data_IF_303965631897
#
_entry.id   IF_303965631897
#
_cell.length_a   1.000
_cell.length_b   1.000
_cell.length_c   1.000
_cell.angle_alpha   90.00
_cell.angle_beta   90.00
_cell.angle_gamma   90.00
#
_symmetry.space_group_name_H-M   'P 1'
#
loop_
_entity.id
_entity.type
_entity.pdbx_description
1 polymer ?
#
# COMPACT_ATOMS: atom_id res chain seq x y z
N UNK A 1 19.53 -25.55 1.37
CA UNK A 1 19.22 -25.07 1.65
C UNK A 1 18.92 -24.29 1.82
N UNK A 2 19.00 -24.25 1.36
CA UNK A 2 18.61 -23.68 1.69
C UNK A 2 17.84 -23.00 1.11
N UNK A 3 17.52 -23.22 1.40
CA UNK A 3 16.54 -22.57 1.26
C UNK A 3 16.95 -22.02 0.69
N UNK A 4 17.04 -22.29 1.19
CA UNK A 4 16.57 -21.20 0.60
C UNK A 4 16.52 -20.69 -0.25
N UNK A 5 17.00 -20.73 0.32
CA UNK A 5 16.56 -20.38 -0.43
C UNK A 5 16.19 -19.88 -1.01
N UNK A 6 16.22 -20.80 -0.83
CA UNK A 6 15.94 -19.81 -1.79
C UNK A 6 15.82 -19.19 -2.00
N UNK A 7 15.36 -19.07 -1.98
CA UNK A 7 14.83 -18.27 -2.16
C UNK A 7 14.92 -17.86 -3.12
N UNK A 8 13.71 -17.32 -3.03
CA UNK A 8 14.00 -16.59 -3.81
C UNK A 8 14.08 -15.79 -4.28
N UNK A 9 14.16 -15.61 -4.25
CA UNK A 9 14.77 -14.43 -4.74
C UNK A 9 14.28 -13.27 -4.76
N UNK A 10 13.55 -13.02 -5.69
CA UNK A 10 12.61 -12.12 -6.13
C UNK A 10 12.25 -12.00 -4.38
N UNK A 11 11.71 -13.11 -3.97
CA UNK A 11 11.33 -12.49 -2.89
C UNK A 11 11.93 -11.70 -2.30
N UNK A 12 13.03 -11.99 -2.39
CA UNK A 12 13.97 -10.44 -1.18
C UNK A 12 13.37 -9.11 -1.40
N UNK A 13 12.65 -9.00 -2.52
CA UNK A 13 12.09 -7.84 -2.52
C UNK A 13 10.38 -7.64 -2.34
N UNK A 14 10.24 -8.60 -1.28
CA UNK A 14 8.90 -8.51 -1.40
C UNK A 14 8.65 -7.29 -0.38
N UNK A 15 6.99 -6.26 -0.25
CA UNK A 15 7.50 -5.77 0.50
C UNK A 15 6.48 -5.99 1.49
N UNK A 16 6.79 -5.49 3.12
CA UNK A 16 5.70 -5.67 3.89
C UNK A 16 4.84 -4.03 3.90
N UNK A 17 3.03 -4.73 4.01
CA UNK A 17 2.39 -3.68 3.89
C UNK A 17 1.52 -3.44 5.34
N UNK A 18 1.63 -2.21 5.61
CA UNK A 18 1.18 -2.04 7.62
C UNK A 18 0.66 -1.06 7.28
N UNK A 19 -0.65 -1.03 7.94
CA UNK A 19 -2.04 0.23 8.46
C UNK A 19 -1.03 0.97 9.60
N UNK A 20 -1.43 1.93 9.35
CA UNK A 20 -1.29 2.77 10.98
C UNK A 20 -2.52 2.62 11.59
N UNK A 21 -2.77 2.97 13.00
CA UNK A 21 -4.14 2.92 13.50
C UNK A 21 -5.07 3.79 13.12
N UNK A 22 -4.80 4.93 12.60
CA UNK A 22 -5.95 5.29 11.60
C UNK A 22 -6.39 5.15 10.32
N UNK A 23 -5.64 4.15 9.66
CA UNK A 23 -5.75 3.98 8.63
C UNK A 23 -6.67 2.65 8.88
N UNK A 24 -6.03 1.99 9.66
CA UNK A 24 -6.99 0.71 10.20
C UNK A 24 -8.47 0.51 10.54
N UNK A 25 -8.48 2.13 11.43
CA UNK A 25 -9.53 2.24 11.98
C UNK A 25 -10.71 2.89 10.73
N UNK A 26 -9.94 3.21 9.89
CA UNK A 26 -10.59 3.79 8.47
C UNK A 26 -11.11 2.62 7.81
N UNK A 27 -10.12 1.43 7.38
CA UNK A 27 -10.58 0.45 6.68
C UNK A 27 -11.54 -0.66 6.89
N UNK A 28 -11.61 -0.62 8.05
CA UNK A 28 -12.61 -1.23 9.14
C UNK A 28 -14.15 -0.79 9.04
N UNK A 29 -14.36 0.64 8.66
CA UNK A 29 -15.18 1.29 8.47
C UNK A 29 -16.44 0.94 7.01
N UNK A 30 -15.43 0.04 6.14
CA UNK A 30 -15.71 0.41 4.57
C UNK A 30 -16.58 -1.23 4.71
N UNK A 31 -17.36 -0.92 3.76
CA UNK A 31 -17.92 -2.15 3.50
C UNK A 31 -17.10 -3.09 3.17
N UNK A 32 -17.25 -4.63 3.25
CA UNK A 32 -16.19 -5.73 3.81
C UNK A 32 -15.70 -6.01 2.33
N UNK A 33 -16.72 -5.59 1.10
CA UNK A 33 -16.43 -6.34 -0.28
C UNK A 33 -14.87 -5.44 -0.49
N UNK A 34 -15.14 -4.09 -0.04
CA UNK A 34 -13.90 -2.47 -0.37
C UNK A 34 -13.31 -3.24 0.45
N UNK A 35 -13.00 -3.60 1.49
CA UNK A 35 -12.02 -3.83 2.81
C UNK A 35 -11.30 -5.50 1.44
N UNK A 36 -12.26 -6.11 1.29
CA UNK A 36 -11.48 -7.05 0.73
C UNK A 36 -10.69 -6.83 -0.84
N UNK A 37 -11.29 -5.89 -1.48
CA UNK A 37 -10.75 -5.52 -2.58
C UNK A 37 -9.13 -4.70 -1.80
N UNK A 38 -9.01 -3.86 -1.46
CA UNK A 38 -7.66 -2.69 -0.50
C UNK A 38 -6.94 -3.89 -0.78
N UNK A 39 -7.24 -4.93 0.50
CA UNK A 39 -6.36 -5.66 1.36
C UNK A 39 -5.60 -6.94 -0.22
N UNK A 40 -6.90 -7.06 -0.96
CA UNK A 40 -6.57 -7.93 -2.22
C UNK A 40 -5.46 -7.03 -3.10
N UNK A 41 -5.64 -5.87 -3.77
CA UNK A 41 -4.86 -5.01 -4.30
C UNK A 41 -3.83 -5.06 -3.78
N UNK A 42 -3.75 -4.69 -2.58
CA UNK A 42 -2.11 -4.20 -1.64
C UNK A 42 -1.18 -5.75 -1.83
N UNK A 43 -1.94 -7.14 -1.70
CA UNK A 43 -1.06 -8.07 -1.30
C UNK A 43 -1.04 -8.64 -2.97
N UNK A 44 -1.54 -8.28 -3.80
CA UNK A 44 -0.92 -8.96 -5.55
C UNK A 44 -0.57 -7.94 -5.90
N UNK A 45 -0.78 -6.40 -5.59
CA UNK A 45 0.18 -5.84 -6.86
C UNK A 45 1.63 -4.99 -5.89
N UNK A 46 1.31 -5.15 -4.78
CA UNK A 46 1.98 -4.05 -3.76
C UNK A 46 3.48 -4.62 -3.24
N UNK A 47 2.25 -5.91 -2.25
CA UNK A 47 3.46 -6.86 -1.72
C UNK A 47 4.65 -7.47 -2.06
N UNK A 48 4.46 -7.82 -3.49
CA UNK A 48 4.94 -8.69 -4.69
C UNK A 48 5.56 -7.88 -5.49
N UNK A 49 5.65 -6.49 -5.59
CA UNK A 49 6.30 -5.31 -6.87
C UNK A 49 7.65 -5.22 -6.65
N UNK A 50 8.54 -5.57 -7.20
CA UNK A 50 9.90 -5.14 -7.28
C UNK A 50 9.98 -3.31 -6.73
N UNK A 51 8.99 -2.62 -6.88
CA UNK A 51 9.26 -1.60 -6.47
C UNK A 51 7.73 -1.02 -6.61
N UNK A 52 7.37 -0.81 -5.21
CA UNK A 52 5.74 0.00 -4.92
C UNK A 52 5.61 0.89 -5.65
N UNK A 53 6.44 1.78 -6.04
CA UNK A 53 6.23 3.13 -6.86
C UNK A 53 5.75 2.75 -8.15
N UNK A 54 5.54 1.79 -8.77
CA UNK A 54 5.43 0.81 -10.27
C UNK A 54 4.15 1.36 -10.42
N UNK A 55 2.90 1.46 -9.37
CA UNK A 55 1.51 1.49 -9.29
C UNK A 55 1.10 2.92 -8.48
N UNK A 56 0.56 3.21 -8.67
CA UNK A 56 0.18 4.51 -7.97
C UNK A 56 0.71 5.90 -8.38
N UNK A 57 0.61 7.24 -7.86
CA UNK A 57 1.29 8.29 -8.25
C UNK A 57 1.55 8.96 -6.87
N UNK A 58 2.64 9.80 -7.25
CA UNK A 58 2.61 11.09 -5.87
C UNK A 58 1.51 11.60 -6.08
N UNK A 59 1.19 12.05 -4.88
CA UNK A 59 -0.06 13.10 -4.24
C UNK A 59 0.21 14.62 -5.12
N UNK A 60 -0.12 15.09 -5.85
CA UNK A 60 -0.43 16.60 -6.31
C UNK A 60 0.80 17.66 -5.68
N UNK A 61 0.53 17.64 -4.20
CA UNK A 61 1.07 18.66 -3.47
C UNK A 61 2.66 17.85 -3.33
N UNK A 62 2.96 16.58 -3.92
CA UNK A 62 4.20 16.13 -3.67
C UNK A 62 5.09 16.41 -2.33
N UNK A 63 4.34 15.74 -1.53
CA UNK A 63 5.19 15.27 -0.12
C UNK A 63 5.77 14.11 -0.12
N UNK A 64 6.72 14.80 0.60
CA UNK A 64 8.10 13.66 0.55
C UNK A 64 7.58 12.50 0.87
N UNK A 65 8.32 11.18 -0.03
CA UNK A 65 8.02 10.14 0.62
C UNK A 65 6.68 9.66 1.07
N UNK A 66 5.79 10.54 0.52
CA UNK A 66 4.09 9.85 0.55
C UNK A 66 3.77 9.43 -1.23
N UNK A 67 2.68 8.47 -1.01
CA UNK A 67 2.62 7.99 -2.11
C UNK A 67 0.67 7.31 -2.48
N UNK A 68 0.37 7.52 -3.56
CA UNK A 68 -1.26 7.11 -3.68
C UNK A 68 -1.66 6.24 -4.89
N UNK A 69 -2.48 5.45 -3.83
CA UNK A 69 -2.83 4.37 -4.50
C UNK A 69 -4.14 4.19 -5.02
N UNK A 70 -4.95 3.85 -5.73
CA UNK A 70 -6.75 3.74 -6.24
C UNK A 70 -6.97 2.52 -6.15
N UNK A 71 -8.16 2.39 -5.64
CA UNK A 71 -8.90 1.01 -5.62
C UNK A 71 -10.04 1.12 -5.73
N UNK A 72 -10.74 1.49 -6.93
CA UNK A 72 -12.37 1.03 -7.46
C UNK A 72 -12.31 2.74 -7.17
N UNK A 73 -13.25 3.14 -6.34
CA UNK A 73 -13.13 4.54 -5.94
C UNK A 73 -12.51 5.04 -4.28
N UNK A 74 -11.51 4.08 -4.13
CA UNK A 74 -10.93 4.45 -2.75
C UNK A 74 -9.79 5.17 -3.20
N UNK A 75 -9.01 5.91 -2.72
CA UNK A 75 -7.83 5.57 -2.53
C UNK A 75 -7.08 6.05 -0.77
N UNK A 76 -5.60 5.46 -1.37
CA UNK A 76 -4.78 5.34 0.18
C UNK A 76 -3.75 5.82 0.05
N UNK A 77 -3.23 6.64 0.97
CA UNK A 77 -2.06 7.36 0.81
C UNK A 77 -1.32 6.80 1.75
N UNK A 78 0.48 6.34 1.61
CA UNK A 78 1.15 5.44 1.75
C UNK A 78 2.41 6.03 1.86
N UNK A 79 3.44 5.90 2.65
CA UNK A 79 4.99 6.56 2.96
C UNK A 79 4.96 5.19 2.62
N UNK A 80 6.06 5.04 1.17
CA UNK A 80 7.07 4.00 1.19
C UNK A 80 8.50 4.39 2.17
N UNK A 81 8.88 2.81 2.58
CA UNK A 81 9.62 3.35 3.64
C UNK A 81 10.43 2.46 3.10
N UNK A 82 11.78 2.82 2.37
CA UNK A 82 12.56 1.76 1.70
C UNK A 82 13.34 1.28 2.88
N UNK A 83 13.88 1.95 3.14
CA UNK A 83 15.05 1.58 4.45
C UNK A 83 14.21 0.16 5.15
N UNK A 84 13.24 -0.02 5.48
CA UNK A 84 12.28 -0.85 5.90
C UNK A 84 11.75 -2.34 5.39
N UNK A 85 11.76 -1.59 3.59
CA UNK A 85 11.23 -2.24 2.64
C UNK A 85 9.69 -2.46 3.49
N UNK A 86 9.07 -1.63 3.68
CA UNK A 86 7.49 -1.18 3.98
C UNK A 86 6.41 -0.25 3.27
N UNK A 87 5.67 -0.86 3.32
CA UNK A 87 4.91 -0.17 2.52
C UNK A 87 3.43 0.53 3.66
N UNK A 88 3.53 1.31 4.34
CA UNK A 88 2.74 1.96 5.53
C UNK A 88 1.84 2.86 5.32
N UNK A 89 0.17 2.34 5.68
CA UNK A 89 -1.16 2.79 5.11
C UNK A 89 -0.99 3.96 6.00
N UNK A 90 -1.28 5.29 5.61
CA UNK A 90 -1.43 6.09 6.28
C UNK A 90 -3.01 6.31 6.02
N UNK A 91 -3.76 6.18 5.13
CA UNK A 91 -4.68 6.80 5.21
C UNK A 91 -6.04 6.29 3.97
N UNK A 92 -7.33 6.23 4.20
CA UNK A 92 -7.86 4.85 3.61
C UNK A 92 -9.39 5.91 3.88
N UNK A 93 -9.98 6.20 2.19
CA UNK A 93 -11.20 6.92 2.03
C UNK A 93 -11.38 6.86 0.46
N UNK A 94 -12.70 6.96 0.54
CA UNK A 94 -13.15 7.35 -0.40
C UNK A 94 -12.62 8.83 -1.44
N UNK A 95 -13.00 8.44 -2.43
CA UNK A 95 -11.74 9.49 -3.37
C UNK A 95 -12.91 11.02 -2.85
N UNK A 96 -14.08 11.05 -2.78
CA UNK A 96 -14.29 12.23 -2.55
C UNK A 96 -14.15 12.61 -1.00
N UNK A 97 -13.15 11.68 0.12
CA UNK A 97 -12.93 12.52 1.31
C UNK A 97 -11.05 12.29 1.45
N UNK A 98 -10.59 11.79 0.29
CA UNK A 98 -8.92 11.81 0.55
C UNK A 98 -8.95 12.37 -0.78
N UNK A 99 -8.20 14.41 -0.25
CA UNK A 99 -7.50 14.80 -0.83
C UNK A 99 -5.99 14.76 -0.78
N UNK A 100 -5.78 14.16 -1.97
CA UNK A 100 -3.97 14.04 -1.60
C UNK A 100 -3.35 15.79 -2.06
N UNK A 101 -4.43 16.55 -2.24
CA UNK A 101 -3.47 17.79 -2.82
C UNK A 101 -4.64 18.84 -2.83
#
# INVERSE_FOLDING_TARGET
MVRTSDDPPKRDKAWAVEFDDRARRELRKLDPKIQQAILSYLRSRIAVADDPRRFGKPPRRNLAGLWRYRVEDYRLICRIEEARVVVLVLKVGHRREVYED
#
